data_IF_130906350358
#
_entry.id   IF_130906350358
#
_cell.length_a   1.000
_cell.length_b   1.000
_cell.length_c   1.000
_cell.angle_alpha   90.00
_cell.angle_beta   90.00
_cell.angle_gamma   90.00
#
_symmetry.space_group_name_H-M   'P 1'
#
loop_
_entity.id
_entity.type
_entity.pdbx_description
1 polymer ?
#
# COMPACT_ATOMS: atom_id res chain seq x y z
N UNK A 1 -26.03 -10.53 5.01
CA UNK A 1 -26.90 -9.75 4.05
C UNK A 1 -25.85 -9.39 3.24
N UNK A 2 -24.45 -9.17 3.26
CA UNK A 2 -23.19 -8.74 2.43
C UNK A 2 -23.32 -10.50 1.53
N UNK A 3 -23.24 -11.46 1.48
CA UNK A 3 -23.37 -13.00 0.89
C UNK A 3 -24.61 -13.16 -0.05
N UNK A 4 -25.70 -12.52 0.45
CA UNK A 4 -26.97 -12.39 -0.48
C UNK A 4 -26.82 -10.70 -1.49
N UNK A 5 -26.23 -9.76 -1.43
CA UNK A 5 -25.93 -8.99 -2.00
C UNK A 5 -24.99 -9.04 -3.41
N UNK A 6 -24.04 -9.95 -3.08
CA UNK A 6 -23.06 -10.13 -3.87
C UNK A 6 -23.23 -11.17 -4.80
N UNK A 7 -24.28 -11.96 -4.54
CA UNK A 7 -24.85 -13.25 -5.27
C UNK A 7 -26.05 -12.30 -5.59
N UNK A 8 -27.07 -11.69 -5.76
CA UNK A 8 -27.63 -10.63 -6.20
C UNK A 8 -27.62 -10.05 -7.57
N UNK A 9 -26.06 -9.77 -6.88
CA UNK A 9 -25.22 -8.92 -8.43
C UNK A 9 -24.43 -9.47 -9.34
N UNK A 10 -24.02 -10.57 -8.63
CA UNK A 10 -23.24 -11.74 -9.80
C UNK A 10 -24.28 -12.54 -10.78
N UNK A 11 -25.58 -12.71 -10.22
CA UNK A 11 -26.76 -13.07 -10.84
C UNK A 11 -27.17 -11.79 -11.93
N UNK A 12 -26.94 -10.65 -11.28
CA UNK A 12 -27.72 -9.36 -12.50
C UNK A 12 -26.65 -9.23 -13.36
N UNK A 13 -25.10 -9.69 -13.38
CA UNK A 13 -24.14 -9.41 -14.01
C UNK A 13 -24.29 -10.32 -14.86
N UNK A 14 -24.62 -11.82 -14.58
CA UNK A 14 -24.39 -12.84 -15.24
C UNK A 14 -25.85 -12.45 -16.24
N UNK A 15 -27.21 -12.35 -15.84
CA UNK A 15 -28.23 -11.96 -16.38
C UNK A 15 -27.95 -10.59 -17.69
N UNK A 16 -27.36 -9.65 -17.49
CA UNK A 16 -26.83 -8.62 -18.39
C UNK A 16 -25.65 -9.23 -19.37
N UNK A 17 -25.00 -9.89 -19.34
CA UNK A 17 -23.80 -10.83 -19.89
C UNK A 17 -24.06 -11.88 -20.58
N UNK A 18 -25.42 -12.50 -20.03
CA UNK A 18 -25.90 -14.00 -20.38
C UNK A 18 -25.76 -13.60 -22.32
N UNK A 19 -25.84 -12.48 -23.51
CA UNK A 19 -25.90 -12.56 -24.45
C UNK A 19 -24.44 -12.63 -25.26
N UNK A 20 -23.72 -12.44 -24.37
CA UNK A 20 -22.25 -12.13 -24.50
C UNK A 20 -21.09 -13.55 -24.66
N UNK A 21 -22.23 -14.60 -24.01
CA UNK A 21 -21.17 -15.67 -24.18
C UNK A 21 -20.83 -16.29 -25.18
N UNK A 22 -19.95 -16.31 -26.12
CA UNK A 22 -19.62 -17.09 -26.83
C UNK A 22 -19.10 -18.64 -26.49
N UNK A 23 -20.24 -19.27 -27.16
CA UNK A 23 -19.76 -21.01 -27.12
C UNK A 23 -18.22 -20.92 -26.99
N UNK A 24 -18.23 -21.72 -25.79
CA UNK A 24 -16.45 -21.84 -25.81
C UNK A 24 -16.33 -23.25 -27.02
N UNK A 25 -15.43 -22.56 -28.11
CA UNK A 25 -14.55 -23.00 -29.38
C UNK A 25 -14.45 -24.21 -28.99
N UNK A 26 -13.54 -24.47 -28.24
CA UNK A 26 -12.64 -25.27 -27.62
C UNK A 26 -12.14 -25.28 -26.63
N UNK A 27 -11.78 -26.40 -25.85
CA UNK A 27 -10.90 -26.07 -24.43
C UNK A 27 -9.61 -25.96 -24.91
N UNK A 28 -8.70 -25.68 -24.23
CA UNK A 28 -7.08 -25.59 -24.40
C UNK A 28 -6.81 -25.84 -23.48
N UNK A 29 -5.96 -27.24 -22.77
CA UNK A 29 -5.50 -27.49 -22.36
C UNK A 29 -4.31 -26.77 -22.05
N UNK A 30 -3.59 -26.44 -22.70
CA UNK A 30 -2.01 -25.46 -22.18
C UNK A 30 -2.42 -24.12 -21.90
N UNK A 31 -3.65 -23.20 -22.44
CA UNK A 31 -4.16 -22.29 -22.26
C UNK A 31 -4.74 -22.19 -20.19
N UNK A 32 -5.32 -23.37 -20.29
CA UNK A 32 -5.58 -23.36 -18.67
C UNK A 32 -4.33 -23.71 -17.46
N UNK A 33 -3.77 -24.74 -18.44
CA UNK A 33 -2.70 -24.80 -17.51
C UNK A 33 -1.92 -23.82 -17.19
N UNK A 34 -1.64 -22.80 -18.14
CA UNK A 34 -0.94 -21.66 -17.74
C UNK A 34 -1.99 -20.75 -16.87
N UNK A 35 -3.17 -20.38 -16.86
CA UNK A 35 -3.84 -20.00 -16.18
C UNK A 35 -4.28 -20.28 -14.70
N UNK A 36 -3.87 -21.38 -14.76
CA UNK A 36 -4.39 -22.14 -12.78
C UNK A 36 -2.23 -21.85 -12.72
N UNK A 37 -1.25 -22.39 -13.65
CA UNK A 37 -0.39 -21.95 -12.83
C UNK A 37 0.39 -21.11 -12.52
N UNK A 38 -0.65 -19.28 -13.36
CA UNK A 38 -0.36 -18.59 -12.71
C UNK A 38 -1.67 -18.10 -11.21
N UNK A 39 -2.59 -18.71 -11.46
CA UNK A 39 -3.62 -18.60 -10.22
C UNK A 39 -3.71 -19.06 -8.87
N UNK A 40 -3.37 -20.36 -8.99
CA UNK A 40 -2.71 -21.31 -7.60
C UNK A 40 -2.53 -20.36 -6.79
N UNK A 41 -0.86 -19.96 -7.03
CA UNK A 41 0.13 -19.62 -6.26
C UNK A 41 -0.80 -17.74 -5.07
N UNK A 42 -1.63 -17.10 -6.30
CA UNK A 42 -1.92 -15.85 -5.22
C UNK A 42 -3.07 -16.45 -4.64
N UNK A 43 -3.51 -17.67 -4.31
CA UNK A 43 -4.16 -18.47 -2.84
C UNK A 43 -3.66 -18.31 -1.22
N UNK A 44 -2.49 -19.14 -1.66
CA UNK A 44 -1.56 -19.05 -0.68
C UNK A 44 -1.04 -17.45 -0.18
N UNK A 45 -1.09 -16.70 -1.11
CA UNK A 45 -0.65 -15.23 -1.32
C UNK A 45 -1.40 -14.67 -0.30
N UNK A 46 -2.99 -14.37 -0.89
CA UNK A 46 -3.87 -13.57 -0.18
C UNK A 46 -4.39 -14.07 1.62
N UNK A 47 -3.86 -15.46 1.61
CA UNK A 47 -4.19 -15.85 3.04
C UNK A 47 -2.88 -15.48 3.75
N UNK A 48 -1.67 -15.11 3.59
CA UNK A 48 -0.41 -14.61 4.35
C UNK A 48 -0.71 -12.85 4.02
N UNK A 49 -1.31 -12.90 3.45
CA UNK A 49 -1.82 -10.85 3.30
C UNK A 49 -2.47 -11.35 3.79
N UNK A 50 -3.33 -11.77 4.43
CA UNK A 50 -4.49 -11.17 4.91
C UNK A 50 -3.89 -11.69 6.71
N UNK A 51 -3.35 -12.76 7.10
CA UNK A 51 -2.19 -12.61 7.70
C UNK A 51 -1.46 -11.29 8.23
N UNK A 52 -0.67 -11.06 7.73
CA UNK A 52 -0.21 -9.91 7.77
C UNK A 52 -0.91 -9.07 8.23
N UNK A 53 -2.21 -8.80 7.84
CA UNK A 53 -2.84 -7.24 8.38
C UNK A 53 -3.13 -7.94 9.51
N UNK A 54 -3.62 -9.36 9.97
CA UNK A 54 -4.26 -9.34 11.28
C UNK A 54 -3.51 -9.92 12.47
N UNK A 55 -1.94 -9.81 12.45
CA UNK A 55 -1.25 -10.18 13.09
C UNK A 55 -1.16 -9.40 14.15
N UNK A 56 -1.25 -7.99 14.07
CA UNK A 56 -0.67 -6.48 14.97
C UNK A 56 -2.34 -6.60 16.08
N UNK A 57 -3.41 -7.29 14.92
CA UNK A 57 -4.97 -7.62 16.06
C UNK A 57 -5.02 -8.09 16.82
N UNK A 58 -4.19 -9.58 16.74
CA UNK A 58 -4.64 -10.51 17.48
C UNK A 58 -2.96 -10.81 18.43
N UNK A 59 -2.12 -10.22 18.18
CA UNK A 59 -1.09 -9.76 19.43
C UNK A 59 -1.99 -8.86 20.27
N UNK A 60 -2.23 -7.74 20.03
CA UNK A 60 -3.06 -6.73 20.98
C UNK A 60 -4.10 -8.05 21.22
N UNK A 61 -5.48 -8.63 20.52
CA UNK A 61 -5.94 -8.66 21.69
C UNK A 61 -5.47 -9.78 22.70
N UNK A 62 -4.34 -10.85 22.52
CA UNK A 62 -3.86 -11.75 23.53
C UNK A 62 -2.90 -10.74 24.45
N UNK A 63 -2.81 -9.36 24.39
CA UNK A 63 -2.33 -8.97 25.26
C UNK A 63 -2.36 -7.59 25.93
N UNK A 64 -3.32 -6.91 25.53
CA UNK A 64 -3.71 -5.85 25.53
C UNK A 64 -5.33 -5.93 25.66
N UNK A 65 -5.93 -4.77 26.22
CA UNK A 65 -7.42 -4.35 26.80
C UNK A 65 -7.90 -4.27 25.16
N UNK A 66 -8.87 -4.58 24.63
CA UNK A 66 -10.26 -4.36 23.73
C UNK A 66 -10.32 -3.14 23.34
N UNK A 67 -9.99 -1.94 24.33
CA UNK A 67 -10.03 -0.26 23.96
C UNK A 67 -8.71 -0.34 23.18
N UNK A 68 -7.82 -0.84 23.25
CA UNK A 68 -6.35 -0.42 22.71
C UNK A 68 -6.34 -1.43 21.13
N UNK A 69 -6.95 -2.16 21.15
CA UNK A 69 -7.51 -2.58 19.92
C UNK A 69 -8.42 -1.95 19.16
N UNK A 70 -9.46 -1.51 19.39
CA UNK A 70 -10.25 -0.36 18.98
C UNK A 70 -9.35 1.39 18.53
N UNK A 71 -8.96 1.62 19.18
CA UNK A 71 -7.83 2.76 18.55
C UNK A 71 -7.43 2.40 17.52
N UNK A 72 -6.50 1.45 17.54
CA UNK A 72 -5.01 0.73 16.93
C UNK A 72 -6.40 0.47 15.65
N UNK A 73 -7.14 -0.13 15.30
CA UNK A 73 -8.11 -0.84 14.16
C UNK A 73 -8.48 0.75 13.45
N UNK A 74 -9.14 1.40 13.90
CA UNK A 74 -9.56 2.88 13.71
C UNK A 74 -8.35 3.35 13.08
N UNK A 75 -7.36 3.84 13.70
CA UNK A 75 -6.04 4.80 13.26
C UNK A 75 -5.89 3.87 11.82
N UNK A 76 -5.66 1.81 11.62
CA UNK A 76 -5.13 1.74 10.72
C UNK A 76 -6.82 1.66 9.26
N UNK A 77 -7.92 2.03 10.05
CA UNK A 77 -8.82 1.91 9.04
C UNK A 77 -8.80 3.30 7.91
N UNK A 78 -7.78 4.75 9.12
CA UNK A 78 -7.89 5.41 8.15
C UNK A 78 -6.68 5.62 7.36
N UNK A 79 -5.97 5.17 8.15
CA UNK A 79 -4.22 5.12 6.92
C UNK A 79 -4.66 4.25 6.03
N UNK A 80 -5.96 3.33 5.95
CA UNK A 80 -6.13 2.31 4.55
C UNK A 80 -7.16 3.68 3.55
N UNK A 81 -7.13 4.79 4.04
CA UNK A 81 -7.43 5.74 2.80
C UNK A 81 -7.07 5.93 1.75
N UNK A 82 -5.81 5.80 1.89
CA UNK A 82 -4.26 5.73 1.01
C UNK A 82 -4.72 4.94 -0.36
N UNK A 83 -5.75 3.42 -0.03
CA UNK A 83 -5.66 2.21 -0.80
C UNK A 83 -6.83 2.95 -1.41
N UNK A 84 -7.65 3.74 -1.35
CA UNK A 84 -8.52 4.37 -2.71
C UNK A 84 -7.81 4.77 -4.02
N UNK A 85 -6.27 5.36 -3.96
CA UNK A 85 -5.72 5.56 -4.92
C UNK A 85 -5.30 4.51 -5.80
N UNK A 86 -4.75 3.53 -4.72
CA UNK A 86 -4.58 2.35 -5.59
C UNK A 86 -5.89 1.72 -6.36
N UNK A 87 -6.78 1.48 -6.09
CA UNK A 87 -8.33 1.04 -6.51
C UNK A 87 -7.82 1.62 -7.59
N UNK A 88 -7.97 2.98 -7.72
CA UNK A 88 -8.36 4.00 -9.34
C UNK A 88 -7.23 3.57 -9.98
N UNK A 89 -5.92 3.57 -9.54
CA UNK A 89 -4.84 3.23 -10.41
C UNK A 89 -4.99 2.02 -10.74
N UNK A 90 -4.95 0.94 -9.87
CA UNK A 90 -4.88 -0.29 -10.55
C UNK A 90 -5.66 -0.69 -11.66
N UNK A 91 -6.74 0.02 -11.73
CA UNK A 91 -8.17 -0.29 -13.04
C UNK A 91 -7.05 -0.21 -14.07
N UNK A 92 -6.27 1.18 -14.44
CA UNK A 92 -6.16 1.31 -15.26
C UNK A 92 -4.48 0.69 -15.55
N UNK A 93 -3.88 0.74 -14.87
CA UNK A 93 -2.11 0.38 -14.67
C UNK A 93 -2.14 -0.84 -14.70
N UNK A 94 -2.88 -2.24 -14.51
CA UNK A 94 -2.77 -3.09 -14.55
C UNK A 94 -2.61 -4.22 -16.07
N UNK A 95 -3.98 -3.25 -16.92
CA UNK A 95 -4.49 -3.99 -18.06
C UNK A 95 -3.09 -3.27 -19.12
N UNK A 96 -2.92 -1.95 -18.89
CA UNK A 96 -2.13 -1.03 -19.78
C UNK A 96 -0.75 -1.41 -19.82
N UNK A 97 -0.19 -2.16 -18.18
CA UNK A 97 0.82 -3.12 -17.90
C UNK A 97 1.11 -4.25 -18.82
N UNK A 98 0.56 -5.05 -18.72
CA UNK A 98 -0.02 -6.18 -19.91
C UNK A 98 -0.08 -6.09 -21.14
N UNK A 99 -0.57 -5.06 -22.09
CA UNK A 99 -0.33 -4.48 -23.15
C UNK A 99 0.91 -3.78 -23.63
N UNK A 100 1.66 -3.06 -22.91
CA UNK A 100 2.32 -2.24 -22.97
C UNK A 100 3.91 -2.49 -22.81
N UNK A 101 4.18 -3.88 -21.69
CA UNK A 101 5.23 -3.83 -21.41
C UNK A 101 6.42 -4.29 -22.36
N UNK A 102 6.08 -4.62 -23.53
CA UNK A 102 7.56 -4.74 -24.54
C UNK A 102 7.57 -3.25 -25.10
N UNK A 103 7.20 -2.67 -25.63
CA UNK A 103 7.29 -1.43 -26.20
C UNK A 103 7.51 -0.32 -25.33
N UNK A 104 6.88 0.46 -24.35
CA UNK A 104 6.65 1.27 -23.45
C UNK A 104 7.69 1.37 -22.38
N UNK A 105 8.41 0.87 -22.18
CA UNK A 105 9.17 1.07 -20.60
C UNK A 105 9.59 2.13 -20.19
N UNK A 106 9.84 3.23 -20.97
CA UNK A 106 10.11 4.84 -20.83
C UNK A 106 9.05 5.28 -19.90
N UNK A 107 7.43 4.90 -20.35
CA UNK A 107 6.53 5.23 -19.24
C UNK A 107 6.31 4.79 -18.05
N UNK A 108 6.83 3.15 -17.55
CA UNK A 108 6.78 3.01 -16.68
C UNK A 108 7.68 3.38 -15.93
N UNK A 109 9.02 3.90 -15.76
CA UNK A 109 9.87 4.62 -15.09
C UNK A 109 8.84 6.14 -14.34
N UNK A 110 8.23 6.71 -15.70
CA UNK A 110 7.40 7.80 -15.46
C UNK A 110 6.04 7.65 -14.83
N UNK A 111 5.23 6.69 -14.90
CA UNK A 111 4.26 6.46 -13.98
C UNK A 111 4.67 6.05 -12.55
N UNK A 112 5.54 5.24 -12.57
CA UNK A 112 6.31 4.81 -11.18
C UNK A 112 6.70 6.30 -10.33
N UNK A 113 7.07 6.88 -11.05
CA UNK A 113 7.89 8.59 -9.84
C UNK A 113 6.56 9.00 -9.74
N UNK A 114 5.69 9.53 -10.85
CA UNK A 114 4.36 10.56 -10.28
C UNK A 114 3.49 9.51 -9.12
N UNK A 115 3.42 8.22 -9.24
CA UNK A 115 3.18 7.41 -8.09
C UNK A 115 3.73 7.59 -6.87
N UNK A 116 4.84 7.89 -6.73
CA UNK A 116 5.79 7.74 -5.99
C UNK A 116 5.64 8.97 -5.11
N UNK A 117 5.77 10.01 -5.77
CA UNK A 117 5.26 11.77 -5.74
C UNK A 117 3.90 11.71 -5.24
N UNK A 118 3.30 11.42 -5.64
CA UNK A 118 1.43 11.52 -5.27
C UNK A 118 1.19 10.92 -3.75
N UNK A 119 2.15 9.60 -3.76
CA UNK A 119 1.66 8.80 -2.21
C UNK A 119 2.68 9.60 -1.07
N UNK A 120 3.74 9.87 -1.58
CA UNK A 120 4.52 10.96 -0.96
C UNK A 120 3.51 12.29 0.19
N UNK A 121 3.25 13.07 -1.11
CA UNK A 121 2.86 14.08 -0.75
C UNK A 121 1.49 13.75 0.03
N UNK A 122 0.30 13.06 -0.41
CA UNK A 122 -0.76 12.98 0.11
C UNK A 122 -0.85 11.92 1.65
N UNK A 123 0.32 11.22 1.58
CA UNK A 123 0.70 10.31 3.09
C UNK A 123 0.74 11.96 3.84
N UNK A 124 1.89 13.13 3.64
CA UNK A 124 2.45 13.83 4.33
C UNK A 124 1.18 14.91 4.91
N UNK A 125 0.29 14.75 3.38
CA UNK A 125 -0.86 15.67 3.77
C UNK A 125 -1.69 14.91 5.40
N UNK A 126 -2.11 13.71 5.06
CA UNK A 126 -2.71 13.48 5.86
C UNK A 126 -1.93 13.00 7.44
N UNK A 127 -0.35 12.95 7.11
CA UNK A 127 0.05 13.23 8.75
C UNK A 127 0.13 14.94 9.52
N UNK A 128 -0.11 15.89 8.56
CA UNK A 128 -0.12 17.03 8.40
C UNK A 128 -1.67 17.50 8.91
N UNK A 129 -2.90 16.95 8.43
CA UNK A 129 -3.98 16.95 9.03
C UNK A 129 -4.34 15.99 10.23
N UNK A 130 -3.92 15.47 10.81
CA UNK A 130 -4.28 14.34 11.78
C UNK A 130 -5.02 14.90 13.04
N UNK A 131 -4.89 15.90 13.31
CA UNK A 131 -5.35 16.66 14.43
C UNK A 131 -6.85 17.26 14.12
N UNK A 132 -7.16 17.02 13.09
CA UNK A 132 -8.03 17.74 12.36
C UNK A 132 -8.79 16.61 12.18
N UNK A 133 -8.45 15.47 11.82
CA UNK A 133 -9.15 14.15 11.55
C UNK A 133 -9.12 13.66 12.96
N UNK A 134 -8.72 13.63 14.18
CA UNK A 134 -8.72 12.74 14.97
C UNK A 134 -9.71 13.60 16.26
N UNK A 135 -10.23 14.80 15.47
CA UNK A 135 -11.09 15.83 16.36
C UNK A 135 -12.17 15.20 15.78
N UNK A 136 -12.64 14.96 14.29
CA UNK A 136 -13.72 14.40 14.42
C UNK A 136 -14.27 12.94 14.59
N UNK A 137 -13.28 12.01 14.91
CA UNK A 137 -13.03 10.33 15.60
C UNK A 137 -13.65 11.08 16.91
N UNK A 138 -13.25 12.14 17.84
CA UNK A 138 -13.54 11.59 18.94
C UNK A 138 -12.75 11.26 20.13
N UNK A 139 -12.52 11.61 21.06
CA UNK A 139 -11.54 12.49 22.09
C UNK A 139 -10.64 10.66 22.59
N UNK A 140 -11.54 9.89 22.57
CA UNK A 140 -11.22 8.51 22.75
C UNK A 140 -10.02 7.57 21.72
N UNK A 141 -10.32 8.28 20.42
CA UNK A 141 -9.02 7.84 19.66
C UNK A 141 -8.11 9.04 19.43
N UNK A 142 -8.07 10.36 20.28
CA UNK A 142 -6.82 10.75 20.53
C UNK A 142 -5.56 10.34 20.61
N UNK A 143 -5.04 9.43 21.31
CA UNK A 143 -4.05 8.56 21.30
C UNK A 143 -3.62 8.10 20.19
N UNK A 144 -4.19 7.87 19.08
CA UNK A 144 -3.97 7.48 18.22
C UNK A 144 -2.49 8.06 17.42
N UNK A 145 -2.84 9.25 17.17
CA UNK A 145 -2.32 10.77 16.79
C UNK A 145 -0.67 10.57 16.90
N UNK A 146 0.14 9.42 18.30
CA UNK A 146 1.63 9.41 18.22
C UNK A 146 1.91 8.60 17.23
N UNK A 147 1.43 7.71 17.00
CA UNK A 147 1.59 6.36 16.37
C UNK A 147 1.20 6.01 14.52
N UNK A 148 -0.11 6.97 14.63
CA UNK A 148 -0.91 7.17 13.13
C UNK A 148 -0.06 7.24 11.91
N UNK A 149 1.26 8.32 11.75
CA UNK A 149 2.06 8.25 10.43
C UNK A 149 2.77 6.98 9.69
N UNK A 150 3.11 6.10 11.38
CA UNK A 150 3.54 4.91 10.77
C UNK A 150 2.90 3.85 10.15
N UNK A 151 1.61 4.02 10.56
CA UNK A 151 0.42 3.15 10.01
C UNK A 151 0.02 3.34 8.55
N UNK A 152 0.81 5.12 8.43
CA UNK A 152 0.88 5.34 6.74
C UNK A 152 1.76 4.92 6.33
N UNK A 153 2.79 4.46 6.46
CA UNK A 153 3.87 3.50 5.68
C UNK A 153 3.27 2.57 5.06
N UNK A 154 2.57 1.17 5.76
CA UNK A 154 1.82 0.02 5.33
C UNK A 154 1.08 0.17 4.26
N UNK A 155 0.15 0.98 3.65
CA UNK A 155 -0.22 1.26 2.46
C UNK A 155 1.03 1.97 1.47
N UNK A 156 1.29 2.96 1.46
CA UNK A 156 2.51 3.62 0.97
C UNK A 156 3.46 2.26 0.48
N UNK A 157 4.37 1.60 1.27
CA UNK A 157 4.81 0.62 0.63
C UNK A 157 3.97 -0.42 0.00
N UNK A 158 3.01 -0.80 0.45
CA UNK A 158 1.92 -1.65 -0.21
C UNK A 158 2.04 -1.48 -1.93
N UNK A 159 1.65 -0.01 -2.13
CA UNK A 159 1.15 0.44 -3.78
C UNK A 159 2.72 0.59 -4.20
N UNK A 160 3.30 1.04 -3.39
CA UNK A 160 5.08 1.23 -4.42
C UNK A 160 5.63 -0.45 -4.88
N UNK A 161 5.44 -1.24 -4.02
CA UNK A 161 5.52 -2.41 -4.24
C UNK A 161 5.03 -3.22 -5.09
N UNK A 162 3.57 -2.96 -5.33
CA UNK A 162 2.48 -3.49 -6.30
C UNK A 162 2.94 -3.06 -8.06
N UNK A 163 3.79 -1.59 -8.00
CA UNK A 163 4.13 -0.87 -9.08
C UNK A 163 5.44 -1.77 -10.00
N UNK A 164 6.65 -1.82 -8.58
CA UNK A 164 7.82 -2.59 -8.66
C UNK A 164 7.35 -3.81 -9.03
N UNK A 165 6.80 -4.50 -8.23
CA UNK A 165 6.70 -5.79 -8.41
C UNK A 165 5.87 -6.82 -9.94
N UNK A 166 5.61 -5.57 -10.63
CA UNK A 166 4.85 -5.99 -11.76
C UNK A 166 5.86 -6.74 -12.68
N UNK A 167 6.93 -7.04 -12.53
CA UNK A 167 8.14 -7.97 -13.32
C UNK A 167 7.94 -9.57 -12.69
N UNK A 168 7.29 -9.38 -11.90
CA UNK A 168 6.57 -11.17 -11.56
C UNK A 168 5.67 -11.30 -11.57
N UNK A 169 4.45 -10.86 -12.26
CA UNK A 169 3.16 -10.55 -12.57
C UNK A 169 3.57 -10.79 -14.45
N UNK A 170 4.38 -9.93 -15.03
CA UNK A 170 4.88 -9.81 -16.39
C UNK A 170 5.71 -11.39 -16.59
N UNK A 171 6.35 -11.68 -15.75
CA UNK A 171 7.19 -13.44 -15.53
C UNK A 171 6.43 -13.87 -15.27
N UNK A 172 4.82 -13.90 -14.98
CA UNK A 172 4.07 -15.29 -14.17
C UNK A 172 4.70 -16.36 -13.61
N UNK A 173 5.54 -15.34 -12.48
CA UNK A 173 6.54 -16.11 -11.53
C UNK A 173 5.67 -15.64 -10.23
N UNK A 174 4.17 -16.02 -10.72
CA UNK A 174 3.52 -15.42 -8.80
C UNK A 174 3.74 -15.72 -7.33
N UNK A 175 4.33 -16.98 -7.59
CA UNK A 175 5.03 -17.88 -6.34
C UNK A 175 6.05 -17.04 -6.08
N UNK A 176 6.93 -16.00 -6.31
CA UNK A 176 7.55 -15.32 -5.53
C UNK A 176 6.85 -13.96 -4.63
N UNK A 177 5.99 -14.17 -4.55
CA UNK A 177 4.82 -13.29 -4.27
C UNK A 177 4.85 -13.89 -2.50
N UNK A 178 4.73 -15.30 -2.66
CA UNK A 178 4.71 -15.96 -1.23
C UNK A 178 5.93 -16.07 -0.31
N UNK A 179 7.13 -16.31 -0.90
CA UNK A 179 8.33 -16.20 -0.51
C UNK A 179 8.25 -14.49 0.47
N UNK A 180 7.71 -13.84 -0.55
CA UNK A 180 7.48 -12.04 -0.29
C UNK A 180 6.88 -11.93 1.28
N UNK A 181 6.08 -12.34 0.95
CA UNK A 181 5.13 -12.60 2.34
C UNK A 181 5.42 -13.45 3.54
N UNK A 182 5.45 -14.40 3.27
CA UNK A 182 6.13 -15.23 4.44
C UNK A 182 7.34 -14.49 5.23
N UNK A 183 8.11 -13.85 4.59
CA UNK A 183 9.45 -13.22 5.45
C UNK A 183 8.35 -11.57 5.53
N UNK A 184 7.77 -11.26 5.46
CA UNK A 184 6.84 -9.79 5.48
C UNK A 184 6.14 -10.40 7.05
N UNK A 185 5.31 -11.55 6.82
CA UNK A 185 4.88 -12.23 8.21
C UNK A 185 5.63 -12.63 9.68
N UNK A 186 6.84 -13.24 8.92
CA UNK A 186 7.49 -13.50 10.09
C UNK A 186 8.53 -12.11 10.59
N UNK A 187 8.58 -11.06 10.02
CA UNK A 187 9.04 -9.73 10.33
C UNK A 187 8.00 -9.12 11.17
N UNK A 188 6.70 -8.92 10.80
CA UNK A 188 6.15 -8.76 11.50
C UNK A 188 5.52 -9.17 13.02
N UNK A 189 5.43 -10.48 12.66
CA UNK A 189 5.17 -11.12 14.15
C UNK A 189 6.71 -10.73 15.37
N UNK A 190 7.24 -11.59 14.45
CA UNK A 190 8.90 -10.71 15.45
C UNK A 190 9.10 -9.70 16.35
N UNK A 191 8.22 -8.80 15.33
CA UNK A 191 8.42 -7.06 15.89
C UNK A 191 7.32 -6.88 16.94
N UNK A 192 6.25 -7.04 16.28
CA UNK A 192 4.96 -6.98 17.07
C UNK A 192 5.77 -7.56 18.47
N UNK A 193 5.89 -8.84 18.49
CA UNK A 193 6.42 -9.57 19.96
C UNK A 193 7.61 -8.54 20.69
N UNK A 194 8.45 -8.26 19.85
CA UNK A 194 9.67 -7.61 20.64
C UNK A 194 9.13 -6.22 21.25
N UNK A 195 8.55 -5.26 20.07
CA UNK A 195 8.30 -3.69 20.36
C UNK A 195 6.99 -3.83 21.16
N UNK A 196 6.14 -4.60 21.41
CA UNK A 196 5.14 -4.47 22.36
C UNK A 196 5.30 -3.99 24.01
N UNK A 197 6.50 -4.94 24.46
CA UNK A 197 6.87 -4.64 25.57
C UNK A 197 7.19 -3.36 26.25
N UNK A 198 7.93 -2.42 25.67
CA UNK A 198 8.64 -1.45 25.20
C UNK A 198 7.60 -0.51 25.18
N UNK A 199 6.95 -0.40 23.87
CA UNK A 199 6.21 0.87 23.73
C UNK A 199 5.21 0.24 23.22
N UNK A 200 4.32 -0.68 23.62
CA UNK A 200 2.69 -0.86 23.74
C UNK A 200 2.20 -0.93 22.11
N UNK A 201 1.23 0.05 22.15
CA UNK A 201 0.11 0.37 20.43
C UNK A 201 1.63 0.88 19.55
N UNK A 202 2.03 2.02 19.81
CA UNK A 202 3.43 2.05 19.17
C UNK A 202 4.16 1.36 18.49
N UNK A 203 4.42 0.50 19.50
CA UNK A 203 5.44 -0.85 18.67
C UNK A 203 5.01 -1.25 17.77
N UNK A 204 3.62 -1.53 18.46
CA UNK A 204 2.90 -2.71 17.07
C UNK A 204 2.85 -1.60 15.56
N UNK A 205 2.39 -0.10 15.63
CA UNK A 205 2.23 0.66 14.59
C UNK A 205 4.32 0.44 13.83
N UNK A 206 5.11 0.32 14.86
CA UNK A 206 6.45 0.51 14.20
C UNK A 206 6.85 -0.55 13.75
N UNK A 207 6.63 -2.03 14.21
CA UNK A 207 6.67 -3.52 13.48
C UNK A 207 5.87 -3.63 12.33
N UNK A 208 4.60 -3.24 12.28
CA UNK A 208 3.42 -3.00 10.63
C UNK A 208 4.19 -2.44 10.11
N UNK A 209 4.97 -0.84 10.13
CA UNK A 209 5.87 -0.33 8.95
C UNK A 209 6.89 -1.28 8.49
N UNK A 210 7.61 -1.63 9.29
CA UNK A 210 8.92 -2.48 9.00
C UNK A 210 8.35 -3.58 8.34
N UNK A 211 7.51 -4.44 8.50
CA UNK A 211 7.40 -5.61 7.62
C UNK A 211 6.63 -4.98 6.29
N UNK A 212 6.01 -3.92 6.16
CA UNK A 212 5.75 -3.26 4.91
C UNK A 212 6.78 -2.47 4.06
N UNK A 213 7.78 -2.00 4.57
CA UNK A 213 8.91 -1.39 4.33
C UNK A 213 9.83 -2.44 3.72
N UNK A 214 10.25 -3.84 3.97
CA UNK A 214 10.79 -5.37 3.95
C UNK A 214 9.79 -5.95 3.27
N UNK A 215 8.61 -6.01 3.00
CA UNK A 215 7.46 -6.67 1.76
C UNK A 215 7.87 -6.05 0.36
N UNK A 216 7.92 -4.40 0.41
CA UNK A 216 8.43 -3.44 -0.42
C UNK A 216 9.49 -3.57 -1.39
N UNK A 217 10.32 -3.76 -0.28
CA UNK A 217 11.78 -3.88 -0.72
C UNK A 217 12.49 -5.14 -1.45
N UNK A 218 11.24 -6.39 -0.67
CA UNK A 218 11.83 -7.46 -1.32
C UNK A 218 10.68 -7.89 -2.50
N UNK A 219 9.84 -7.38 -2.77
CA UNK A 219 9.06 -7.13 -3.91
C UNK A 219 9.22 -6.46 -5.05
N UNK A 220 10.15 -5.29 -4.93
CA UNK A 220 11.02 -4.20 -6.03
C UNK A 220 12.29 -5.29 -5.99
N UNK A 221 13.04 -5.73 -5.25
CA UNK A 221 14.31 -6.69 -5.66
C UNK A 221 13.71 -7.89 -6.18
N UNK A 222 12.71 -8.55 -6.07
CA UNK A 222 11.87 -9.45 -6.99
C UNK A 222 11.64 -9.23 -8.28
N UNK A 223 11.14 -8.41 -8.62
CA UNK A 223 10.16 -7.93 -9.87
C UNK A 223 11.00 -7.14 -10.46
N UNK A 224 12.33 -6.02 -10.11
CA UNK A 224 13.32 -5.44 -11.28
C UNK A 224 13.76 -6.79 -11.76
N UNK A 225 14.45 -8.06 -10.84
CA UNK A 225 15.44 -8.66 -11.61
C UNK A 225 14.27 -9.83 -12.95
N UNK A 226 13.26 -9.24 -13.00
CA UNK A 226 12.64 -10.42 -13.90
C UNK A 226 12.05 -8.89 -14.97
N UNK A 227 11.84 -7.72 -14.67
CA UNK A 227 11.47 -6.68 -15.41
C UNK A 227 11.34 -5.38 -14.75
N UNK A 228 12.17 -4.45 -15.59
CA UNK A 228 12.66 -3.40 -15.14
C UNK A 228 11.59 -1.97 -15.03
N UNK A 229 11.21 -1.84 -13.94
CA UNK A 229 9.81 -0.21 -13.85
C UNK A 229 10.24 0.34 -13.12
N UNK A 230 11.63 0.73 -12.54
CA UNK A 230 12.53 1.70 -11.75
C UNK A 230 13.60 2.14 -12.69
N UNK A 231 13.70 3.51 -12.53
CA UNK A 231 15.05 3.85 -13.50
C UNK A 231 15.92 4.51 -11.93
N UNK A 232 15.81 4.88 -10.88
CA UNK A 232 16.08 5.18 -9.88
C UNK A 232 15.29 5.01 -8.33
N UNK A 233 16.05 4.27 -7.35
CA UNK A 233 15.52 3.64 -6.13
C UNK A 233 15.85 4.92 -4.80
N UNK A 234 16.06 6.58 -5.56
CA UNK A 234 16.07 7.66 -4.69
C UNK A 234 14.62 8.04 -4.74
N UNK A 235 13.78 7.86 -5.09
CA UNK A 235 12.53 8.30 -4.89
C UNK A 235 11.45 7.60 -4.15
N UNK A 236 12.05 5.84 -4.08
CA UNK A 236 11.52 5.05 -2.96
C UNK A 236 12.16 5.28 -1.83
N UNK A 237 13.39 5.30 -1.78
CA UNK A 237 13.96 5.56 -0.18
C UNK A 237 14.05 6.92 -0.07
N UNK A 238 13.65 8.24 0.16
CA UNK A 238 13.44 9.66 -0.39
C UNK A 238 12.03 9.19 0.25
N UNK A 239 11.01 8.68 0.22
CA UNK A 239 9.22 8.82 0.23
C UNK A 239 9.25 8.27 1.51
N UNK A 240 10.24 6.85 1.54
CA UNK A 240 10.16 5.77 3.14
C UNK A 240 10.49 6.68 4.18
N UNK A 241 11.81 7.17 3.82
CA UNK A 241 12.51 8.23 4.62
C UNK A 241 12.01 9.24 4.96
N UNK A 242 11.40 9.91 4.69
CA UNK A 242 10.24 11.46 4.85
C UNK A 242 9.43 11.13 5.96
N UNK A 243 8.73 10.28 4.99
CA UNK A 243 7.30 9.62 6.20
C UNK A 243 7.51 8.87 7.34
N UNK A 244 8.77 8.37 7.25
CA UNK A 244 9.44 7.41 8.76
C UNK A 244 10.13 8.34 9.52
N UNK A 245 10.87 9.70 8.88
CA UNK A 245 10.97 10.80 10.00
C UNK A 245 9.54 11.46 10.14
N UNK A 246 8.94 12.09 9.92
CA UNK A 246 7.50 12.73 10.13
C UNK A 246 6.71 12.01 11.29
N UNK A 247 7.21 10.06 11.06
CA UNK A 247 5.99 9.54 12.14
C UNK A 247 6.79 9.45 13.45
N UNK A 248 8.36 9.02 13.39
CA UNK A 248 9.02 9.66 14.63
C UNK A 248 9.00 11.44 15.31
N UNK A 249 9.13 12.00 14.36
CA UNK A 249 9.13 13.47 14.74
C UNK A 249 7.70 13.33 15.41
N UNK A 250 6.48 13.10 15.00
CA UNK A 250 5.03 12.50 15.57
C UNK A 250 5.00 11.76 17.01
N UNK A 251 6.13 11.08 17.39
CA UNK A 251 6.10 9.93 17.89
C UNK A 251 7.09 10.58 19.05
N UNK A 252 8.34 11.57 19.13
CA UNK A 252 9.47 11.90 20.51
C UNK A 252 9.16 13.34 20.52
N UNK A 253 8.31 14.33 19.82
CA UNK A 253 8.26 15.58 19.54
C UNK A 253 6.82 15.88 20.34
N UNK A 254 6.69 16.21 21.46
CA UNK A 254 5.36 16.75 22.71
C UNK A 254 5.11 18.30 22.50
N UNK A 255 6.37 19.04 21.84
CA UNK A 255 6.02 20.96 21.67
C UNK A 255 5.56 20.27 20.28
N UNK A 256 3.85 20.70 20.30
CA UNK A 256 3.29 21.31 19.39
C UNK A 256 3.49 21.59 18.00
N UNK A 257 4.01 23.27 18.19
CA UNK A 257 4.65 24.49 17.07
C UNK A 257 6.19 23.62 17.20
N UNK A 258 6.57 23.22 17.74
CA UNK A 258 8.30 22.43 16.88
C UNK A 258 7.96 20.71 16.24
N UNK A 259 7.04 20.66 16.83
CA UNK A 259 6.21 19.41 15.70
C UNK A 259 5.93 19.51 14.28
N UNK A 260 4.79 20.49 14.36
CA UNK A 260 4.02 21.07 13.10
C UNK A 260 5.47 22.28 12.24
N UNK A 261 6.52 22.58 12.65
CA UNK A 261 7.30 23.52 12.04
C UNK A 261 7.75 21.94 11.68
N UNK A 262 8.34 21.37 11.75
CA UNK A 262 9.56 20.02 11.28
C UNK A 262 8.44 19.22 10.44
N UNK A 263 7.07 18.72 10.83
CA UNK A 263 6.56 18.56 9.53
C UNK A 263 6.15 19.24 8.49
N UNK A 264 6.41 20.28 8.59
CA UNK A 264 5.44 21.49 7.70
C UNK A 264 6.97 21.31 6.68
N UNK A 265 8.34 21.73 7.29
CA UNK A 265 9.62 21.38 6.60
C UNK A 265 9.56 20.01 6.09
N UNK A 266 9.17 18.79 7.08
CA UNK A 266 9.01 17.62 5.56
C UNK A 266 8.58 17.98 4.12
N UNK A 267 7.29 18.20 4.70
CA UNK A 267 6.35 18.25 3.54
C UNK A 267 6.83 19.35 2.16
N UNK A 268 7.74 19.98 2.62
CA UNK A 268 8.88 21.05 2.08
C UNK A 268 9.60 20.87 1.42
N UNK A 269 10.51 19.85 1.89
CA UNK A 269 11.41 19.16 1.28
C UNK A 269 11.11 18.39 0.43
N UNK A 270 9.85 17.20 0.88
CA UNK A 270 9.42 16.46 -0.50
C UNK A 270 8.63 17.22 -1.58
N UNK A 271 8.32 18.43 -1.71
CA UNK A 271 7.39 19.20 -2.30
C UNK A 271 8.77 19.92 -3.34
N UNK A 272 9.96 19.96 -2.72
CA UNK A 272 11.33 20.39 -3.57
C UNK A 272 11.50 19.20 -4.17
N UNK A 273 12.11 18.30 -3.40
CA UNK A 273 12.19 17.45 -4.30
C UNK A 273 11.79 16.74 -6.05
N UNK A 274 10.11 16.89 -5.39
CA UNK A 274 9.41 16.19 -6.40
C UNK A 274 8.26 17.46 -7.20
N UNK A 275 9.83 18.87 -7.47
CA UNK A 275 9.11 19.36 -8.32
C UNK A 275 9.19 19.36 -9.41
N UNK A 276 9.92 18.34 -10.37
CA UNK A 276 9.72 17.88 -11.46
C UNK A 276 8.45 17.88 -11.63
N UNK A 277 8.21 16.24 -10.91
CA UNK A 277 6.94 15.41 -11.26
C UNK A 277 5.76 16.42 -10.88
N UNK A 278 5.73 17.18 -9.51
CA UNK A 278 4.55 18.39 -9.62
C UNK A 278 4.28 18.99 -10.43
N UNK A 279 5.51 19.54 -11.02
CA UNK A 279 4.92 20.88 -12.30
C UNK A 279 4.84 20.14 -13.59
N UNK A 280 5.20 18.73 -14.33
CA UNK A 280 4.47 18.34 -15.14
C UNK A 280 3.28 17.35 -14.59
N UNK A 281 2.68 16.96 -13.74
CA UNK A 281 1.33 16.66 -13.63
C UNK A 281 0.79 17.83 -13.40
N UNK A 282 0.85 19.28 -13.17
CA UNK A 282 0.03 20.39 -13.50
C UNK A 282 -0.13 20.62 -14.97
N UNK A 283 0.90 20.63 -15.49
CA UNK A 283 0.69 20.69 -17.35
C UNK A 283 -0.23 19.76 -17.85
N UNK A 284 0.34 18.28 -17.40
CA UNK A 284 -0.94 17.62 -17.64
C UNK A 284 -2.40 17.96 -17.70
N UNK A 285 -2.85 18.42 -16.02
CA UNK A 285 -3.98 18.37 -15.95
C UNK A 285 -4.68 19.53 -16.58
N UNK A 286 -3.64 20.72 -16.97
CA UNK A 286 -4.18 21.72 -18.19
C UNK A 286 -4.61 21.71 -19.03
N UNK A 287 -3.74 20.94 -20.07
CA UNK A 287 -3.80 19.82 -21.39
C UNK A 287 -5.26 19.26 -21.46
N UNK A 288 -5.89 18.58 -20.33
CA UNK A 288 -7.38 18.13 -20.10
C UNK A 288 -8.41 18.97 -20.35
N UNK A 289 -8.58 20.07 -19.25
CA UNK A 289 -9.23 21.31 -19.46
C UNK A 289 -9.18 22.12 -20.53
N UNK A 290 -8.64 22.37 -21.30
CA UNK A 290 -9.14 22.94 -22.41
C UNK A 290 -9.10 21.98 -23.70
#
# INVERSE_FOLDING_TARGET
>A
VLTISHLILALAFLFIQGERFEKIKKYDKEATKEIFSFAIPLIPVSVLMWANSSIPQIVMQNTMDYHSVGIFTSAVALANIILLVQAGFNTFWVPYTYENYKTQTGQFFKVHRYLVCVLTLFGLFIVLSQDAIFLLLGEKYRAAKTFFPFLILAPVCYIIGETTGMGIGISKKTYLNIAVFIVSVFVNLFFCMLLRIPMGIPGIAIATSMAAIVSMILKTYLGEKHYHVVDSYKYMFFSVTVITASAIITLFVENVCVKYTLLLGAAFTAALFFRHEVNDLFRYTKSFVR
#
